data_IF_112819588461
#
_entry.id   IF_112819588461
#
_cell.length_a   1.000
_cell.length_b   1.000
_cell.length_c   1.000
_cell.angle_alpha   90.00
_cell.angle_beta   90.00
_cell.angle_gamma   90.00
#
_symmetry.space_group_name_H-M   'P 1'
#
loop_
_entity.id
_entity.type
_entity.pdbx_description
1 polymer ?
#
# COMPACT_ATOMS: atom_id res chain seq x y z
N UNK A 1 42.65 -37.62 1.66
CA UNK A 1 43.05 -36.96 0.37
C UNK A 1 42.52 -36.27 0.18
N UNK A 2 41.21 -36.09 0.14
CA UNK A 2 41.10 -34.43 0.30
C UNK A 2 41.47 -33.50 -1.21
N UNK A 3 40.78 -32.83 -1.35
CA UNK A 3 40.47 -31.90 -1.63
C UNK A 3 39.00 -31.56 -3.07
N UNK A 4 38.02 -30.75 -2.63
CA UNK A 4 37.04 -30.32 -3.17
C UNK A 4 36.82 -29.18 -3.93
N UNK A 5 36.63 -28.95 -5.48
CA UNK A 5 36.08 -28.45 -6.35
C UNK A 5 35.97 -27.11 -5.81
N UNK A 6 36.59 -25.83 -5.94
CA UNK A 6 36.19 -24.27 -5.14
C UNK A 6 35.46 -23.92 -6.34
N UNK A 7 34.14 -23.78 -5.25
CA UNK A 7 32.90 -22.32 -6.13
C UNK A 7 33.83 -21.56 -6.18
N UNK A 8 33.43 -20.62 -7.62
CA UNK A 8 33.97 -19.19 -7.57
C UNK A 8 32.68 -18.82 -7.71
N UNK A 9 32.84 -17.65 -6.80
CA UNK A 9 31.74 -16.52 -6.53
C UNK A 9 32.49 -15.28 -7.48
N UNK A 10 31.47 -14.95 -8.48
CA UNK A 10 31.68 -13.44 -8.74
C UNK A 10 30.27 -12.93 -8.98
N UNK A 11 30.31 -11.76 -7.60
CA UNK A 11 28.62 -11.37 -8.04
C UNK A 11 28.90 -9.88 -8.79
N UNK A 12 28.28 -9.90 -9.81
CA UNK A 12 28.00 -8.81 -11.12
C UNK A 12 27.09 -7.76 -10.21
N UNK A 13 27.86 -6.35 -10.60
CA UNK A 13 27.60 -5.35 -10.04
C UNK A 13 26.04 -4.81 -9.88
N UNK A 14 25.96 -4.28 -9.02
CA UNK A 14 24.57 -3.51 -8.34
C UNK A 14 24.20 -2.33 -9.51
N UNK A 15 22.92 -2.81 -9.88
CA UNK A 15 21.96 -1.55 -10.83
C UNK A 15 22.56 -0.33 -10.82
N UNK A 16 22.63 -0.19 -12.17
CA UNK A 16 22.66 1.64 -12.68
C UNK A 16 21.43 2.36 -11.82
N UNK A 17 21.37 3.55 -10.80
CA UNK A 17 20.26 4.51 -10.11
C UNK A 17 20.42 5.05 -11.56
N UNK A 18 19.23 4.81 -12.29
CA UNK A 18 18.60 5.50 -13.34
C UNK A 18 18.83 7.43 -12.27
N UNK A 19 19.48 7.84 -13.04
CA UNK A 19 19.64 9.25 -13.07
C UNK A 19 18.18 9.93 -13.58
N UNK A 20 17.70 10.30 -12.21
CA UNK A 20 16.06 11.55 -12.80
C UNK A 20 16.57 12.55 -13.27
N UNK A 21 16.19 12.60 -14.57
CA UNK A 21 16.64 13.98 -15.40
C UNK A 21 15.89 14.98 -14.75
N UNK A 22 17.07 16.20 -14.82
CA UNK A 22 17.30 17.31 -13.86
C UNK A 22 16.32 18.54 -14.53
N UNK A 23 15.16 18.26 -15.65
CA UNK A 23 14.59 19.00 -16.31
C UNK A 23 12.81 18.66 -16.06
N UNK A 24 13.04 17.17 -15.97
CA UNK A 24 11.79 16.50 -14.93
C UNK A 24 11.73 16.93 -13.72
N UNK A 25 13.02 17.05 -12.85
CA UNK A 25 13.09 17.69 -11.43
C UNK A 25 12.49 19.36 -11.49
N UNK A 26 12.59 19.94 -12.65
CA UNK A 26 12.47 21.51 -12.33
C UNK A 26 11.01 21.95 -12.73
N UNK A 27 9.95 21.00 -13.24
CA UNK A 27 8.53 20.38 -13.63
C UNK A 27 7.91 20.80 -12.76
N UNK A 28 8.71 18.98 -11.80
CA UNK A 28 8.22 18.52 -10.27
C UNK A 28 7.75 19.92 -9.23
N UNK A 29 8.68 21.15 -9.31
CA UNK A 29 8.45 21.76 -8.72
C UNK A 29 7.35 22.59 -8.22
N UNK A 30 6.31 23.14 -9.43
CA UNK A 30 5.13 23.78 -9.63
C UNK A 30 3.99 23.02 -9.60
N UNK A 31 3.97 21.52 -9.36
CA UNK A 31 3.18 20.88 -9.83
C UNK A 31 3.32 19.67 -8.24
N UNK A 32 4.33 20.26 -7.50
CA UNK A 32 4.55 19.96 -6.06
C UNK A 32 3.94 19.45 -5.25
N UNK A 33 2.72 20.57 -4.76
CA UNK A 33 2.07 20.75 -4.07
C UNK A 33 1.02 19.75 -3.67
N UNK A 34 0.25 19.28 -4.99
CA UNK A 34 -1.08 18.82 -4.99
C UNK A 34 -0.87 17.24 -5.91
N UNK A 35 0.59 16.55 -6.60
CA UNK A 35 0.39 16.09 -7.43
C UNK A 35 -0.08 14.36 -6.66
N UNK A 36 0.34 14.34 -5.54
CA UNK A 36 -0.28 12.84 -4.43
C UNK A 36 -2.13 13.12 -4.72
N UNK A 37 -2.94 14.45 -5.07
CA UNK A 37 -4.29 14.02 -4.80
C UNK A 37 -4.44 13.65 -6.33
N UNK A 38 -4.27 14.46 -7.23
CA UNK A 38 -3.96 14.09 -8.66
C UNK A 38 -3.85 12.60 -8.85
N UNK A 39 -2.51 12.05 -8.75
CA UNK A 39 -2.55 10.96 -8.92
C UNK A 39 -3.10 10.00 -8.33
N UNK A 40 -3.94 9.87 -7.04
CA UNK A 40 -4.54 8.94 -6.28
C UNK A 40 -6.09 9.22 -6.90
N UNK A 41 -6.38 10.02 -7.41
CA UNK A 41 -8.07 10.38 -8.22
C UNK A 41 -7.80 9.66 -9.45
N UNK A 42 -6.68 10.22 -10.65
CA UNK A 42 -6.85 9.44 -11.86
C UNK A 42 -5.96 7.55 -11.68
N UNK A 43 -5.31 7.76 -10.58
CA UNK A 43 -5.37 6.03 -9.89
C UNK A 43 -6.53 5.15 -9.80
N UNK A 44 -7.41 5.77 -8.93
CA UNK A 44 -8.87 5.85 -8.21
C UNK A 44 -9.66 5.25 -9.35
N UNK A 45 -9.62 6.27 -11.16
CA UNK A 45 -10.74 6.19 -11.83
C UNK A 45 -9.64 4.99 -13.23
N UNK A 46 -8.50 4.67 -13.44
CA UNK A 46 -8.13 4.04 -14.36
C UNK A 46 -7.11 2.98 -13.99
N UNK A 47 -6.65 2.30 -12.82
CA UNK A 47 -6.17 1.75 -11.67
C UNK A 47 -4.93 1.60 -12.99
N UNK A 48 -4.61 2.61 -13.32
CA UNK A 48 -3.62 2.81 -14.26
C UNK A 48 -2.20 3.37 -13.65
N UNK A 49 -1.37 3.19 -12.93
CA UNK A 49 -0.18 4.05 -12.42
C UNK A 49 0.59 5.06 -13.32
N UNK A 50 1.19 4.49 -14.72
CA UNK A 50 1.57 5.22 -15.61
C UNK A 50 0.93 6.16 -16.05
N UNK A 51 -0.57 6.45 -16.35
CA UNK A 51 -1.82 7.06 -16.86
C UNK A 51 -1.68 8.19 -15.28
N UNK A 52 -1.77 7.82 -14.20
CA UNK A 52 -1.25 8.75 -12.88
C UNK A 52 -0.49 9.39 -13.06
N UNK A 53 0.55 8.48 -12.83
CA UNK A 53 1.85 9.04 -12.83
C UNK A 53 2.48 10.58 -14.07
N UNK A 54 1.70 10.68 -15.40
CA UNK A 54 1.51 11.38 -15.95
C UNK A 54 0.72 12.34 -15.89
N UNK A 55 -0.58 12.06 -15.32
CA UNK A 55 -1.37 13.43 -15.59
C UNK A 55 -0.89 13.85 -14.03
N UNK A 56 -0.15 13.30 -12.80
CA UNK A 56 0.06 13.88 -11.80
C UNK A 56 1.47 14.76 -12.21
N UNK A 57 1.95 14.69 -13.36
CA UNK A 57 3.28 15.23 -13.67
C UNK A 57 4.32 14.89 -12.96
N UNK A 58 4.51 13.68 -12.69
CA UNK A 58 5.36 13.00 -11.72
C UNK A 58 6.34 11.65 -12.60
N UNK A 59 7.43 11.91 -12.18
CA UNK A 59 8.31 9.82 -12.67
C UNK A 59 7.52 9.04 -12.18
N UNK A 60 7.41 8.21 -12.76
CA UNK A 60 7.01 6.92 -11.99
C UNK A 60 7.80 6.10 -11.09
N UNK A 61 9.10 6.98 -10.54
CA UNK A 61 9.52 6.24 -9.44
C UNK A 61 9.26 6.85 -8.12
N UNK A 62 8.89 7.97 -8.07
CA UNK A 62 8.61 8.90 -7.33
C UNK A 62 7.26 8.20 -6.46
N UNK A 63 5.97 7.93 -6.88
CA UNK A 63 4.97 7.60 -6.22
C UNK A 63 5.32 6.11 -5.40
N UNK A 64 6.52 5.14 -6.51
CA UNK A 64 6.75 3.62 -5.52
C UNK A 64 7.45 4.15 -4.54
N UNK A 65 8.53 5.11 -4.58
CA UNK A 65 9.16 5.62 -3.60
C UNK A 65 8.64 5.98 -1.91
N UNK A 66 7.36 6.82 -2.36
CA UNK A 66 7.06 7.74 -1.47
C UNK A 66 5.83 6.30 -0.57
N UNK A 67 5.22 5.67 -1.41
CA UNK A 67 4.22 4.13 -0.97
C UNK A 67 5.40 3.20 -0.10
N UNK A 68 6.77 3.03 -0.08
CA UNK A 68 7.31 2.65 0.70
C UNK A 68 8.08 2.93 2.23
N UNK A 69 7.73 4.59 2.15
CA UNK A 69 8.47 5.04 3.03
C UNK A 69 7.06 5.80 3.85
N UNK A 70 5.99 6.11 3.21
CA UNK A 70 4.63 6.54 4.27
C UNK A 70 3.84 5.29 3.90
N UNK A 71 3.33 5.18 5.13
CA UNK A 71 2.03 3.99 5.47
C UNK A 71 0.88 4.90 4.83
N UNK A 72 0.64 5.96 5.35
CA UNK A 72 -0.36 6.91 4.86
C UNK A 72 -0.77 6.94 3.54
N UNK A 73 0.32 7.34 2.90
CA UNK A 73 0.21 7.11 1.56
C UNK A 73 -0.09 6.10 1.00
N UNK A 74 0.42 5.01 1.54
CA UNK A 74 0.51 3.12 1.01
C UNK A 74 -1.23 3.02 0.97
N UNK A 75 -1.88 3.48 2.03
CA UNK A 75 -3.27 3.29 2.39
C UNK A 75 -3.69 4.05 1.34
N UNK A 76 -3.82 5.12 1.43
CA UNK A 76 -4.69 6.14 0.19
C UNK A 76 -4.19 5.41 -1.07
N UNK A 77 -3.40 5.29 -1.44
CA UNK A 77 -3.03 4.17 -2.66
C UNK A 77 -3.81 2.77 -2.96
N UNK A 78 -3.82 2.34 -1.84
CA UNK A 78 -4.80 1.06 -1.87
C UNK A 78 -6.00 1.57 -1.49
N UNK A 79 -6.76 2.43 -1.22
CA UNK A 79 -8.02 3.11 -1.48
C UNK A 79 -8.50 3.07 -2.64
N UNK A 80 -7.02 3.95 -3.75
CA UNK A 80 -7.53 4.33 -4.87
C UNK A 80 -7.75 3.19 -6.12
N UNK A 81 -6.81 2.34 -5.52
CA UNK A 81 -6.80 1.00 -6.61
C UNK A 81 -7.95 -0.31 -6.64
N UNK A 82 -8.73 -0.01 -5.04
CA UNK A 82 -9.82 -0.39 -4.65
C UNK A 82 -10.93 -0.08 -5.38
N UNK A 83 -11.17 1.36 -5.31
CA UNK A 83 -12.26 2.09 -6.27
C UNK A 83 -11.81 1.97 -7.60
N UNK A 84 -10.53 1.95 -8.69
CA UNK A 84 -10.66 2.05 -9.55
C UNK A 84 -10.59 0.16 -10.52
N UNK A 85 -10.92 -0.84 -9.68
CA UNK A 85 -11.04 -2.33 -9.36
C UNK A 85 -13.09 -1.91 -9.42
N UNK A 86 -13.82 -1.25 -8.32
CA UNK A 86 -14.71 -1.48 -8.61
C UNK A 86 -15.54 -0.84 -9.94
N UNK A 87 -14.82 0.36 -10.44
CA UNK A 87 -15.18 1.37 -11.46
C UNK A 87 -15.31 0.14 -12.67
N UNK A 88 -14.10 -0.62 -12.59
CA UNK A 88 -13.56 -1.18 -14.24
C UNK A 88 -14.88 -3.23 -13.83
N UNK A 89 -15.49 -3.11 -12.73
CA UNK A 89 -16.44 -4.25 -12.68
C UNK A 89 -17.65 -3.64 -13.00
N UNK A 90 -17.97 -2.31 -12.60
CA UNK A 90 -19.30 -1.71 -13.23
C UNK A 90 -19.34 -1.64 -14.48
N UNK A 91 -18.63 -1.23 -15.43
CA UNK A 91 -17.71 -0.98 -16.91
C UNK A 91 -18.01 -2.41 -16.78
N UNK A 92 -17.02 -3.74 -16.86
CA UNK A 92 -17.52 -4.82 -17.65
C UNK A 92 -18.82 -5.28 -17.08
N UNK A 93 -19.92 -4.99 -16.13
CA UNK A 93 -20.99 -5.90 -15.86
C UNK A 93 -22.01 -4.95 -16.92
N UNK A 94 -21.48 -3.61 -17.10
CA UNK A 94 -22.39 -2.65 -18.15
C UNK A 94 -22.44 -3.29 -19.62
N UNK A 95 -21.21 -3.65 -19.82
CA UNK A 95 -20.95 -4.30 -20.89
C UNK A 95 -21.37 -5.98 -21.57
N UNK A 96 -21.62 -6.43 -20.21
CA UNK A 96 -22.07 -8.16 -20.40
C UNK A 96 -23.44 -7.88 -20.43
N UNK A 97 -24.16 -6.82 -19.91
CA UNK A 97 -25.62 -6.30 -19.97
C UNK A 97 -26.44 -6.00 -21.32
N UNK A 98 -25.96 -4.99 -21.27
CA UNK A 98 -25.66 -4.28 -22.79
C UNK A 98 -25.01 -4.16 -24.43
N UNK A 99 -24.41 -5.36 -24.07
CA UNK A 99 -23.24 -5.47 -25.62
C UNK A 99 -22.54 -3.91 -25.36
N UNK A 100 -21.02 -4.73 -26.38
CA UNK A 100 -20.02 -3.71 -26.73
C UNK A 100 -20.79 -2.82 -28.33
N UNK A 101 -20.47 -1.40 -27.89
CA UNK A 101 -20.46 -0.39 -28.92
C UNK A 101 -19.73 -0.87 -29.86
N UNK A 102 -20.40 -1.07 -30.93
CA UNK A 102 -19.57 -1.86 -32.29
C UNK A 102 -18.70 -0.93 -32.98
N UNK A 103 -17.93 0.33 -32.05
CA UNK A 103 -17.48 1.13 -32.87
C UNK A 103 -15.73 1.58 -32.09
N UNK A 104 -15.98 0.37 -31.18
CA UNK A 104 -14.75 0.08 -30.86
C UNK A 104 -13.62 -0.22 -31.44
N UNK A 105 -12.24 0.44 -32.11
CA UNK A 105 -11.47 -0.90 -32.28
C UNK A 105 -10.64 -1.78 -31.76
N UNK A 106 -10.25 -1.25 -30.34
CA UNK A 106 -10.11 -2.43 -29.51
C UNK A 106 -11.00 -3.27 -29.06
N UNK A 107 -11.40 -4.53 -29.46
CA UNK A 107 -12.00 -5.99 -28.64
C UNK A 107 -11.69 -5.54 -26.93
N UNK A 108 -12.42 -5.54 -26.23
CA UNK A 108 -12.58 -5.62 -24.89
C UNK A 108 -12.40 -7.07 -24.50
N UNK A 109 -11.31 -7.90 -23.87
CA UNK A 109 -10.86 -8.83 -23.26
C UNK A 109 -11.63 -9.13 -21.89
N UNK A 110 -13.19 -9.70 -21.79
CA UNK A 110 -13.84 -9.97 -21.07
C UNK A 110 -13.37 -11.07 -19.95
N UNK A 111 -12.65 -12.15 -20.47
CA UNK A 111 -11.89 -13.22 -19.60
C UNK A 111 -10.67 -12.77 -18.77
N UNK A 112 -10.03 -11.94 -20.07
CA UNK A 112 -9.47 -11.24 -18.82
C UNK A 112 -9.13 -10.55 -17.75
N UNK A 113 -10.39 -9.48 -18.15
CA UNK A 113 -10.90 -8.89 -17.19
C UNK A 113 -11.91 -9.46 -15.41
N UNK A 114 -12.64 -10.77 -15.73
CA UNK A 114 -12.97 -11.22 -14.76
C UNK A 114 -11.65 -12.07 -14.02
N UNK A 115 -11.29 -12.56 -15.19
CA UNK A 115 -9.27 -13.23 -14.20
C UNK A 115 -8.88 -12.38 -12.91
N UNK A 116 -8.72 -11.37 -13.85
CA UNK A 116 -7.75 -10.04 -12.39
C UNK A 116 -9.04 -9.70 -11.77
N UNK A 117 -9.98 -9.27 -12.17
CA UNK A 117 -11.20 -9.39 -10.73
C UNK A 117 -10.91 -9.88 -9.66
N UNK A 118 -11.25 -11.77 -9.96
CA UNK A 118 -10.79 -12.75 -9.22
C UNK A 118 -9.91 -13.24 -8.31
N UNK A 119 -8.24 -12.26 -9.06
CA UNK A 119 -6.95 -12.32 -8.80
C UNK A 119 -7.39 -11.46 -7.61
N UNK A 120 -7.31 -10.08 -7.90
CA UNK A 120 -7.32 -8.51 -6.82
C UNK A 120 -8.71 -8.93 -5.38
N UNK A 121 -9.50 -10.17 -5.99
CA UNK A 121 -10.53 -9.89 -4.78
C UNK A 121 -9.77 -10.84 -3.63
N UNK A 122 -9.28 -11.99 -3.80
CA UNK A 122 -8.35 -12.81 -3.20
C UNK A 122 -6.70 -12.03 -2.49
N UNK A 123 -6.56 -11.20 -3.29
CA UNK A 123 -5.40 -10.12 -2.79
C UNK A 123 -5.68 -8.86 -1.71
N UNK A 124 -7.30 -8.64 -2.34
CA UNK A 124 -7.63 -7.85 -0.78
C UNK A 124 -7.99 -8.15 0.13
N UNK A 125 -8.80 -9.46 -0.21
CA UNK A 125 -9.14 -10.44 1.32
C UNK A 125 -7.82 -11.21 2.23
N UNK A 126 -6.50 -11.24 1.54
CA UNK A 126 -5.82 -11.45 2.13
C UNK A 126 -5.03 -10.49 2.89
N UNK A 127 -4.82 -9.22 2.34
CA UNK A 127 -4.52 -7.75 2.77
C UNK A 127 -5.51 -7.53 3.99
N UNK A 128 -6.74 -7.44 3.84
CA UNK A 128 -7.68 -7.06 5.03
C UNK A 128 -7.65 -8.21 5.96
N UNK A 129 -7.14 -9.60 6.23
CA UNK A 129 -6.61 -10.49 7.08
C UNK A 129 -5.62 -10.32 7.87
N UNK A 130 -4.82 -9.65 7.05
CA UNK A 130 -3.10 -9.39 7.93
C UNK A 130 -3.74 -8.05 8.56
N UNK A 131 -4.21 -6.97 8.24
CA UNK A 131 -4.55 -6.01 8.85
C UNK A 131 -5.65 -5.84 10.10
N UNK A 132 -6.59 -6.90 9.85
CA UNK A 132 -7.19 -7.20 11.28
C UNK A 132 -6.40 -7.62 12.08
N UNK A 133 -5.89 -8.87 11.69
CA UNK A 133 -5.10 -9.63 12.68
C UNK A 133 -4.08 -8.50 13.59
N UNK A 134 -3.65 -7.67 12.24
CA UNK A 134 -2.17 -6.11 12.69
C UNK A 134 -3.33 -5.48 14.49
N UNK A 135 -4.49 -5.35 13.81
CA UNK A 135 -5.10 -4.22 14.90
C UNK A 135 -5.66 -5.01 16.12
N UNK A 136 -6.00 -6.74 15.73
CA UNK A 136 -6.62 -7.06 16.80
C UNK A 136 -5.15 -7.80 17.96
N UNK A 137 -3.92 -7.64 17.17
CA UNK A 137 -2.62 -7.44 18.05
C UNK A 137 -2.36 -6.18 18.51
N UNK A 138 -2.51 -4.87 17.99
CA UNK A 138 -2.82 -4.17 18.76
C UNK A 138 -3.23 -3.48 19.98
N UNK A 139 -4.41 -3.87 19.77
CA UNK A 139 -5.38 -3.48 20.61
C UNK A 139 -5.55 -4.56 22.27
N UNK A 140 -4.84 -5.66 21.79
CA UNK A 140 -4.14 -6.69 22.96
C UNK A 140 -2.97 -6.24 23.55
N UNK A 141 -1.99 -5.65 23.16
CA UNK A 141 -1.34 -5.12 23.90
C UNK A 141 -1.49 -3.61 24.62
N UNK A 142 -2.12 -3.00 23.83
CA UNK A 142 -2.80 -1.69 25.15
C UNK A 142 -3.97 -2.67 25.92
N UNK A 143 -4.33 -3.39 26.15
CA UNK A 143 -5.03 -3.96 26.94
C UNK A 143 -4.05 -4.36 28.16
N UNK A 144 -3.38 -5.25 27.51
CA UNK A 144 -2.17 -5.68 28.46
C UNK A 144 -1.51 -4.23 29.26
N UNK A 145 -1.09 -3.59 28.42
CA UNK A 145 -0.07 -2.10 29.23
C UNK A 145 -1.34 -1.68 30.13
N UNK A 146 -2.93 -1.35 29.76
CA UNK A 146 -3.57 -0.69 31.00
C UNK A 146 -3.38 -1.59 32.04
N UNK A 147 -3.24 -3.05 31.91
CA UNK A 147 -3.97 -4.08 33.22
C UNK A 147 -2.72 -3.83 33.76
N UNK A 148 -1.45 -3.28 33.33
CA UNK A 148 -0.36 -3.49 33.92
C UNK A 148 0.03 -2.28 34.98
N UNK A 149 -0.17 -0.97 34.09
CA UNK A 149 -0.73 -0.04 34.46
C UNK A 149 -1.56 0.51 35.71
N UNK A 150 -2.35 -0.43 35.59
CA UNK A 150 -3.84 -0.27 36.98
C UNK A 150 -2.90 -1.38 37.93
N UNK A 151 -2.46 -2.33 37.74
CA UNK A 151 -2.00 -3.29 38.73
C UNK A 151 -0.96 -2.06 39.89
N UNK A 152 0.27 -1.66 38.94
CA UNK A 152 1.08 -0.62 39.48
C UNK A 152 0.55 0.45 40.45
N UNK A 153 -0.41 0.97 39.96
CA UNK A 153 -1.31 1.90 40.53
C UNK A 153 -2.01 1.61 41.83
N UNK A 154 -2.66 0.23 41.81
CA UNK A 154 -2.73 -0.34 43.37
C UNK A 154 -2.20 -0.65 43.93
N UNK A 155 -0.52 -0.95 43.84
CA UNK A 155 0.64 -1.67 44.81
C UNK A 155 0.91 -0.42 45.31
N UNK A 156 0.64 0.99 44.30
CA UNK A 156 1.13 2.08 44.58
C UNK A 156 0.69 2.79 45.94
N UNK A 157 -0.85 2.36 45.19
CA UNK A 157 -1.81 3.01 46.37
C UNK A 157 -1.99 2.38 47.44
N UNK A 158 -1.73 0.88 47.58
CA UNK A 158 -1.66 0.05 49.02
C UNK A 158 -0.58 0.57 49.75
N UNK A 159 0.57 0.35 49.23
CA UNK A 159 2.03 0.68 50.29
C UNK A 159 1.75 2.08 50.58
N UNK A 160 0.77 3.23 49.81
CA UNK A 160 0.99 4.31 50.70
C UNK A 160 -0.05 4.54 52.03
N UNK A 161 -1.14 3.41 51.88
CA UNK A 161 -2.18 3.21 52.91
C UNK A 161 -1.46 2.44 54.07
N UNK A 162 -0.09 1.84 54.00
CA UNK A 162 0.76 1.25 54.80
C UNK A 162 1.72 1.57 55.84
N UNK A 163 1.91 3.42 55.57
CA UNK A 163 2.89 3.89 56.21
C UNK A 163 2.95 4.01 57.56
N UNK A 164 4.36 4.27 58.46
CA UNK A 164 4.66 3.53 59.16
C UNK A 164 3.69 3.05 60.63
N UNK A 165 3.24 1.81 61.03
CA UNK A 165 3.32 2.19 62.25
C UNK A 165 4.74 1.88 63.14
N UNK A 166 5.28 3.67 63.30
CA UNK A 166 6.04 3.63 64.54
C UNK A 166 5.51 3.76 66.35
N UNK A 167 5.68 2.84 66.85
CA UNK A 167 5.79 3.20 68.18
C UNK A 167 4.56 2.61 69.18
#
# INVERSE_FOLDING_TARGET
MAEPKRASSAAAPCKRRTRLNADLARSEDKLNRHWRTAFLAVLAETSNVSAAALAAGVHLSRPYKLRRNDPDFARDWRGALLEGYENLELELLHRLRFGETKDGEMKFDNANALRLLGLHRETVARERAMREDEDIGAVRASLRAKIAQLREQVIARRAAEEGPQDG
#
